data_IF_525639027810
#
_entry.id   IF_525639027810
#
_cell.length_a   1.000
_cell.length_b   1.000
_cell.length_c   1.000
_cell.angle_alpha   90.00
_cell.angle_beta   90.00
_cell.angle_gamma   90.00
#
_symmetry.space_group_name_H-M   'P 1'
#
loop_
_entity.id
_entity.type
_entity.pdbx_description
1 polymer ?
#
# COMPACT_ATOMS: atom_id res chain seq x y z
N UNK A 1 -12.88 -35.31 50.89
CA UNK A 1 -11.82 -35.53 50.99
C UNK A 1 -10.79 -34.82 50.01
N UNK A 2 -10.59 -33.12 49.81
CA UNK A 2 -9.76 -32.83 49.27
C UNK A 2 -8.29 -33.14 48.96
N UNK A 3 -7.86 -33.39 47.79
CA UNK A 3 -6.84 -33.50 46.67
C UNK A 3 -5.99 -32.36 46.78
N UNK A 4 -4.99 -32.43 47.63
CA UNK A 4 -4.00 -31.03 47.48
C UNK A 4 -3.77 -31.16 46.11
N UNK A 5 -3.59 -30.27 45.18
CA UNK A 5 -3.02 -29.83 44.39
C UNK A 5 -1.61 -28.89 44.89
N UNK A 6 -0.76 -29.83 44.65
CA UNK A 6 1.22 -28.70 44.79
C UNK A 6 0.79 -27.71 43.74
N UNK A 7 0.70 -26.24 43.89
CA UNK A 7 0.79 -24.67 43.32
C UNK A 7 2.03 -24.60 42.44
N UNK A 8 1.56 -24.59 41.27
CA UNK A 8 3.07 -23.54 40.54
C UNK A 8 3.89 -22.63 40.88
N UNK A 9 3.50 -22.06 42.27
CA UNK A 9 4.22 -21.65 43.25
C UNK A 9 5.36 -22.09 44.21
N UNK A 10 4.97 -23.38 44.75
CA UNK A 10 5.56 -24.39 45.55
C UNK A 10 6.66 -25.25 44.87
N UNK A 11 6.14 -25.63 43.21
CA UNK A 11 7.41 -26.06 41.87
C UNK A 11 8.23 -25.10 41.77
N UNK A 12 8.10 -24.26 41.38
CA UNK A 12 9.34 -22.82 40.95
C UNK A 12 9.63 -22.75 42.50
N UNK A 13 9.13 -22.79 43.65
CA UNK A 13 10.19 -22.64 44.66
C UNK A 13 11.41 -23.33 45.24
N UNK A 14 10.57 -24.90 44.76
CA UNK A 14 11.41 -26.15 44.79
C UNK A 14 12.40 -25.99 44.17
N UNK A 15 12.53 -25.88 42.42
CA UNK A 15 13.22 -25.78 41.45
C UNK A 15 14.39 -24.33 41.66
N UNK A 16 13.68 -23.22 42.02
CA UNK A 16 14.74 -22.15 42.37
C UNK A 16 15.74 -22.43 43.17
N UNK A 17 15.78 -23.07 44.29
CA UNK A 17 16.41 -23.30 45.30
C UNK A 17 17.80 -24.49 44.92
N UNK A 18 17.38 -25.03 43.62
CA UNK A 18 18.13 -26.29 43.66
C UNK A 18 19.19 -25.56 42.16
N UNK A 19 18.48 -24.92 40.94
CA UNK A 19 18.64 -24.64 40.25
C UNK A 19 19.79 -23.44 39.99
N UNK A 20 20.68 -22.94 40.82
CA UNK A 20 21.35 -21.91 40.63
C UNK A 20 22.78 -22.51 40.37
N UNK A 21 23.00 -23.74 40.27
CA UNK A 21 24.52 -24.67 39.44
C UNK A 21 23.74 -25.76 38.95
N UNK A 22 23.69 -25.99 37.86
CA UNK A 22 24.00 -27.23 37.13
C UNK A 22 23.53 -27.33 35.73
N UNK A 23 24.13 -27.69 34.61
CA UNK A 23 23.83 -28.09 33.58
C UNK A 23 22.79 -28.77 33.66
N UNK A 24 21.71 -28.68 32.53
CA UNK A 24 20.45 -29.61 33.00
C UNK A 24 20.75 -31.19 32.20
N UNK A 25 21.03 -32.74 33.41
CA UNK A 25 21.20 -33.65 33.16
C UNK A 25 20.52 -33.90 33.92
N UNK A 26 19.98 -35.81 33.54
CA UNK A 26 19.55 -36.50 34.06
C UNK A 26 19.41 -36.70 35.38
N UNK A 27 20.58 -36.04 36.58
CA UNK A 27 20.24 -36.02 37.65
C UNK A 27 18.98 -35.18 38.46
N UNK A 28 18.90 -34.12 37.65
CA UNK A 28 17.98 -33.13 38.12
C UNK A 28 16.59 -33.93 38.12
N UNK A 29 16.47 -34.46 36.89
CA UNK A 29 15.06 -35.98 37.14
C UNK A 29 15.35 -36.57 37.43
N UNK A 30 16.37 -37.29 38.20
CA UNK A 30 16.27 -38.31 39.12
C UNK A 30 16.22 -37.58 40.42
N UNK A 31 16.22 -36.81 41.09
CA UNK A 31 16.03 -36.02 42.02
C UNK A 31 14.72 -35.72 41.78
N UNK A 32 14.18 -35.33 41.04
CA UNK A 32 12.79 -34.63 41.44
C UNK A 32 11.78 -36.30 41.30
N UNK A 33 12.10 -37.26 40.29
CA UNK A 33 11.75 -39.03 40.55
C UNK A 33 11.54 -39.11 42.04
N UNK A 34 13.01 -39.00 42.76
CA UNK A 34 13.48 -39.54 44.57
C UNK A 34 12.50 -38.68 45.01
N UNK A 35 12.26 -37.14 44.98
CA UNK A 35 11.56 -36.23 45.53
C UNK A 35 9.71 -36.66 45.63
N UNK A 36 9.34 -37.18 43.88
CA UNK A 36 8.12 -37.49 44.16
C UNK A 36 7.53 -38.67 45.26
N UNK A 37 8.92 -39.95 44.62
CA UNK A 37 8.87 -41.01 44.90
C UNK A 37 8.23 -41.13 46.55
N UNK A 38 9.19 -40.21 47.38
CA UNK A 38 9.06 -39.65 48.87
C UNK A 38 8.14 -38.85 49.45
N UNK A 39 6.80 -38.91 48.68
CA UNK A 39 6.03 -38.12 48.69
C UNK A 39 4.61 -38.58 48.77
N UNK A 40 4.58 -39.50 50.26
CA UNK A 40 3.17 -40.13 50.77
C UNK A 40 1.80 -39.57 50.15
N UNK A 41 1.90 -38.10 49.85
CA UNK A 41 0.63 -37.80 49.15
C UNK A 41 0.22 -38.21 47.51
N UNK A 42 1.08 -38.60 47.11
CA UNK A 42 1.32 -38.59 45.79
C UNK A 42 0.43 -40.09 45.31
N UNK A 43 -0.62 -40.34 45.61
CA UNK A 43 -1.18 -41.80 45.45
C UNK A 43 -1.37 -42.53 43.68
N UNK A 44 -1.34 -41.57 42.73
CA UNK A 44 -1.83 -41.88 41.18
C UNK A 44 -0.01 -41.65 40.27
N UNK A 45 0.07 -42.47 39.48
CA UNK A 45 0.80 -41.69 38.24
C UNK A 45 0.23 -40.73 37.92
N UNK A 46 -0.75 -40.68 37.18
CA UNK A 46 -1.26 -39.51 36.48
C UNK A 46 -0.92 -38.11 37.49
N UNK A 47 -0.87 -38.00 38.63
CA UNK A 47 -0.22 -36.93 38.77
C UNK A 47 1.23 -36.33 39.03
N UNK A 48 1.91 -37.86 39.04
CA UNK A 48 3.22 -37.80 38.89
C UNK A 48 3.48 -37.26 37.38
N UNK A 49 2.97 -37.83 36.50
CA UNK A 49 3.11 -37.04 34.56
C UNK A 49 2.68 -35.79 34.78
N UNK A 50 1.61 -35.47 35.23
CA UNK A 50 1.14 -33.63 35.37
C UNK A 50 2.64 -33.10 36.10
N UNK A 51 3.13 -33.63 37.09
CA UNK A 51 3.85 -32.62 37.96
C UNK A 51 5.30 -32.89 37.08
N UNK A 52 5.55 -33.69 36.16
CA UNK A 52 6.60 -34.10 35.15
C UNK A 52 6.31 -33.09 34.14
N UNK A 53 5.58 -33.07 33.46
CA UNK A 53 4.84 -31.63 32.50
C UNK A 53 4.93 -30.51 33.01
N UNK A 54 4.71 -30.06 34.24
CA UNK A 54 4.62 -28.95 34.47
C UNK A 54 6.27 -28.55 34.77
N UNK A 55 7.10 -29.41 35.02
CA UNK A 55 8.42 -29.24 35.06
C UNK A 55 9.61 -28.47 34.14
N UNK A 56 8.90 -29.87 33.05
CA UNK A 56 9.58 -29.20 31.82
C UNK A 56 9.00 -28.04 30.90
N UNK A 57 7.44 -27.46 31.27
CA UNK A 57 7.22 -26.10 30.83
C UNK A 57 8.25 -25.15 31.76
N UNK A 58 8.51 -25.27 32.95
CA UNK A 58 8.63 -23.92 33.69
C UNK A 58 10.69 -24.38 33.00
N UNK A 59 10.78 -25.13 32.87
CA UNK A 59 12.57 -25.44 31.96
C UNK A 59 12.80 -24.45 30.70
N UNK A 60 11.56 -25.23 30.01
CA UNK A 60 11.35 -24.28 28.86
C UNK A 60 11.30 -22.84 28.77
N UNK A 61 10.34 -22.45 29.72
CA UNK A 61 10.08 -20.81 29.45
C UNK A 61 11.58 -19.96 30.38
N UNK A 62 12.59 -21.11 31.18
CA UNK A 62 13.54 -20.19 31.52
C UNK A 62 14.79 -20.31 30.42
N UNK A 63 15.07 -21.26 29.89
CA UNK A 63 16.19 -21.48 29.27
C UNK A 63 15.11 -21.58 27.53
N UNK A 64 15.10 -20.60 26.44
CA UNK A 64 14.35 -21.20 25.37
C UNK A 64 15.95 -21.98 24.38
N UNK A 65 17.13 -21.78 24.65
CA UNK A 65 17.82 -22.22 23.57
C UNK A 65 17.71 -23.50 22.87
N UNK A 66 17.69 -24.15 21.54
CA UNK A 66 17.76 -24.47 21.02
C UNK A 66 17.93 -25.81 21.37
N UNK A 67 19.59 -25.98 21.77
CA UNK A 67 19.89 -27.38 22.58
C UNK A 67 18.69 -27.85 23.70
N UNK A 68 18.24 -26.78 24.41
CA UNK A 68 17.65 -27.54 25.52
C UNK A 68 16.25 -28.17 25.41
N UNK A 69 16.16 -27.36 24.36
CA UNK A 69 14.68 -27.61 23.45
C UNK A 69 14.79 -29.19 22.76
N UNK A 70 15.89 -29.76 22.20
CA UNK A 70 15.96 -30.83 21.85
C UNK A 70 16.03 -31.97 22.73
N UNK A 71 16.97 -31.43 23.71
CA UNK A 71 16.78 -32.19 24.57
C UNK A 71 15.71 -33.01 25.93
N UNK A 72 14.63 -31.86 25.63
CA UNK A 72 13.49 -31.48 26.96
C UNK A 72 12.67 -32.72 25.64
N UNK A 73 12.76 -32.59 24.42
CA UNK A 73 11.66 -33.24 23.73
C UNK A 73 11.95 -34.63 23.24
N UNK A 74 13.45 -35.23 23.15
CA UNK A 74 13.69 -36.49 23.46
C UNK A 74 13.44 -37.12 24.54
N UNK A 75 13.76 -36.88 25.87
CA UNK A 75 13.29 -37.30 27.28
C UNK A 75 11.76 -37.26 27.39
N UNK A 76 10.63 -36.05 26.81
CA UNK A 76 9.37 -36.22 26.51
C UNK A 76 9.27 -37.91 25.89
N UNK A 77 9.76 -38.13 24.70
CA UNK A 77 9.46 -39.42 24.34
C UNK A 77 10.35 -40.48 24.66
N UNK A 78 11.23 -40.47 25.88
CA UNK A 78 11.68 -41.73 26.24
C UNK A 78 11.08 -41.91 27.30
N UNK A 79 9.74 -41.12 27.94
CA UNK A 79 8.94 -41.00 29.09
C UNK A 79 7.56 -41.91 28.39
N UNK A 80 7.55 -41.54 27.25
CA UNK A 80 6.13 -42.56 26.63
C UNK A 80 6.10 -43.65 26.44
N UNK A 81 7.57 -44.47 26.32
CA UNK A 81 8.36 -45.60 26.09
C UNK A 81 7.96 -46.41 27.46
N UNK A 82 8.60 -45.42 28.71
CA UNK A 82 8.36 -46.34 29.77
C UNK A 82 7.04 -46.50 30.65
N UNK A 83 6.27 -45.49 30.18
CA UNK A 83 4.62 -45.37 31.04
C UNK A 83 3.65 -46.00 30.32
N UNK A 84 3.72 -46.36 29.04
CA UNK A 84 2.89 -47.17 28.30
C UNK A 84 1.72 -46.44 27.92
N UNK A 85 1.44 -44.85 28.36
CA UNK A 85 0.40 -44.16 27.77
C UNK A 85 0.45 -42.52 26.76
N UNK A 86 0.21 -43.22 25.73
CA UNK A 86 0.19 -42.22 24.58
C UNK A 86 0.27 -40.91 25.32
N UNK A 87 0.88 -40.01 25.58
CA UNK A 87 0.69 -38.26 25.91
C UNK A 87 -0.25 -37.51 24.67
N UNK A 88 -1.31 -37.68 24.29
CA UNK A 88 -1.88 -36.81 23.15
C UNK A 88 -1.50 -35.24 23.33
N UNK A 89 -0.65 -34.70 22.35
CA UNK A 89 -1.17 -33.46 21.24
C UNK A 89 -1.36 -32.24 22.29
N UNK A 90 -0.86 -32.18 23.51
CA UNK A 90 -0.98 -30.83 23.74
C UNK A 90 -0.25 -29.87 23.74
N UNK A 91 1.45 -30.14 23.37
CA UNK A 91 2.55 -29.98 23.02
C UNK A 91 2.69 -29.06 21.80
N UNK A 92 1.55 -29.61 20.74
CA UNK A 92 1.84 -29.22 19.22
C UNK A 92 1.53 -27.55 19.36
N UNK A 93 0.78 -27.09 20.37
CA UNK A 93 0.46 -25.66 20.05
C UNK A 93 1.25 -24.50 20.80
N UNK A 94 2.70 -25.03 20.28
CA UNK A 94 3.64 -23.43 20.43
C UNK A 94 3.74 -23.14 19.21
N UNK A 95 3.02 -22.00 18.65
CA UNK A 95 3.95 -22.14 16.88
C UNK A 95 4.93 -21.94 16.82
N UNK A 96 5.68 -22.32 16.50
CA UNK A 96 6.94 -22.83 15.62
C UNK A 96 6.77 -21.40 14.29
N UNK A 97 6.61 -20.45 14.63
CA UNK A 97 7.39 -19.34 13.51
C UNK A 97 8.35 -20.22 12.69
N UNK A 98 8.25 -19.98 11.54
CA UNK A 98 9.32 -20.97 10.79
C UNK A 98 10.66 -19.87 11.03
N UNK A 99 11.84 -20.10 11.33
CA UNK A 99 13.17 -19.30 11.76
C UNK A 99 13.10 -18.13 9.84
N UNK A 100 12.76 -18.45 9.27
CA UNK A 100 12.71 -18.46 7.48
C UNK A 100 11.56 -17.24 7.87
N UNK A 101 10.14 -17.73 8.31
CA UNK A 101 9.23 -16.24 8.09
C UNK A 101 9.46 -15.16 8.83
N UNK A 102 10.44 -15.22 9.38
CA UNK A 102 10.59 -13.85 10.36
C UNK A 102 12.05 -13.32 9.76
N UNK A 103 12.89 -14.22 9.37
CA UNK A 103 13.80 -13.93 8.11
C UNK A 103 13.22 -13.07 7.13
N UNK A 104 11.91 -13.36 6.68
CA UNK A 104 11.46 -12.66 5.81
C UNK A 104 10.65 -11.23 5.70
N UNK A 105 10.30 -11.20 6.77
CA UNK A 105 9.87 -10.16 7.70
C UNK A 105 10.93 -8.80 8.27
N UNK A 106 12.12 -9.61 8.30
CA UNK A 106 13.14 -8.39 8.33
C UNK A 106 13.80 -8.01 7.20
N UNK A 107 13.86 -8.67 6.15
CA UNK A 107 13.62 -8.36 4.56
C UNK A 107 12.54 -7.49 4.17
N UNK A 108 11.68 -7.50 4.96
CA UNK A 108 10.46 -6.70 4.89
C UNK A 108 8.84 -7.54 3.67
N UNK A 109 9.77 -8.83 3.38
CA UNK A 109 8.43 -9.58 2.65
C UNK A 109 7.48 -9.88 4.07
N UNK A 110 5.71 -9.42 4.06
CA UNK A 110 5.07 -9.95 4.57
C UNK A 110 3.78 -10.38 4.37
N UNK A 111 2.69 -11.19 4.78
CA UNK A 111 1.72 -11.11 4.36
C UNK A 111 0.78 -10.16 3.71
N UNK A 112 0.49 -10.09 2.47
CA UNK A 112 -0.43 -8.99 2.09
C UNK A 112 0.66 -8.49 1.30
N UNK A 113 1.62 -8.37 1.05
CA UNK A 113 3.12 -7.83 -0.09
C UNK A 113 2.51 -8.52 -1.70
N UNK A 114 2.86 -7.30 -2.55
CA UNK A 114 2.79 -7.73 -3.93
C UNK A 114 4.51 -8.22 -3.98
N UNK A 115 4.50 -8.98 -5.08
CA UNK A 115 6.15 -9.68 -4.94
C UNK A 115 6.15 -9.36 -6.81
N UNK A 116 7.22 -9.47 -7.32
CA UNK A 116 7.58 -9.71 -8.91
C UNK A 116 8.64 -10.10 -8.86
N UNK A 117 8.89 -11.09 -10.04
CA UNK A 117 9.93 -12.22 -10.58
C UNK A 117 10.63 -11.39 -11.96
N UNK A 118 12.01 -11.51 -11.70
CA UNK A 118 12.64 -11.09 -12.85
C UNK A 118 11.86 -11.38 -14.43
N UNK A 119 11.35 -12.77 -14.44
CA UNK A 119 11.04 -13.21 -15.57
C UNK A 119 9.30 -12.50 -15.82
N UNK A 120 8.98 -11.49 -14.93
CA UNK A 120 8.21 -10.66 -15.40
C UNK A 120 6.40 -11.37 -14.39
N UNK A 121 6.49 -12.74 -13.92
CA UNK A 121 5.78 -12.74 -12.92
C UNK A 121 5.29 -12.00 -11.79
N UNK A 122 3.90 -11.49 -11.44
CA UNK A 122 3.74 -11.24 -10.44
C UNK A 122 2.65 -11.69 -9.51
N UNK A 123 2.84 -11.36 -7.95
CA UNK A 123 2.18 -12.51 -7.09
C UNK A 123 1.86 -11.61 -6.22
N UNK A 124 1.31 -11.68 -4.78
CA UNK A 124 0.95 -11.35 -3.84
C UNK A 124 1.55 -12.95 -2.51
N UNK A 125 1.83 -12.35 -1.77
CA UNK A 125 2.20 -12.89 -0.57
C UNK A 125 0.62 -13.34 0.19
N UNK A 126 0.07 -14.65 0.23
CA UNK A 126 -1.07 -14.57 0.82
C UNK A 126 -0.70 -15.91 2.31
N UNK A 127 0.49 -15.99 2.53
CA UNK A 127 0.94 -17.03 3.64
C UNK A 127 2.38 -17.20 3.77
N UNK A 128 2.53 -17.45 4.99
CA UNK A 128 4.02 -18.39 5.01
C UNK A 128 3.23 -19.48 6.17
N UNK A 129 4.02 -20.98 5.44
CA UNK A 129 3.29 -21.87 5.78
C UNK A 129 4.15 -22.46 6.86
N UNK A 130 3.11 -22.92 7.86
CA UNK A 130 4.00 -23.35 9.45
C UNK A 130 4.88 -24.46 9.56
N UNK A 131 5.53 -24.36 10.21
CA UNK A 131 6.59 -25.61 10.19
C UNK A 131 6.88 -26.05 8.67
N UNK A 132 7.33 -25.32 7.83
CA UNK A 132 7.71 -25.45 6.66
C UNK A 132 8.52 -24.20 6.01
N UNK A 133 9.83 -23.93 5.12
CA UNK A 133 10.32 -23.00 4.74
C UNK A 133 9.26 -23.11 3.07
N UNK A 134 8.28 -22.67 3.52
CA UNK A 134 7.27 -22.66 2.21
C UNK A 134 6.14 -21.09 1.95
N UNK A 135 6.51 -20.30 0.96
CA UNK A 135 5.82 -19.17 1.12
C UNK A 135 4.49 -19.06 -0.22
N UNK A 136 3.16 -18.79 0.09
CA UNK A 136 2.32 -19.10 -0.74
C UNK A 136 2.47 -17.98 -1.49
N UNK A 137 1.75 -18.11 -2.66
CA UNK A 137 1.74 -16.76 -3.58
C UNK A 137 0.51 -17.42 -4.23
N UNK A 138 -0.50 -15.92 -4.40
CA UNK A 138 -1.35 -15.73 -5.17
C UNK A 138 -0.84 -15.30 -6.69
N UNK A 139 -0.71 -15.63 -7.69
CA UNK A 139 -0.27 -15.19 -8.95
C UNK A 139 -1.95 -14.47 -9.70
N UNK A 140 -1.72 -13.43 -10.51
CA UNK A 140 -2.74 -12.95 -11.09
C UNK A 140 -2.80 -13.63 -12.33
N UNK A 141 -3.64 -14.33 -13.34
CA UNK A 141 -3.58 -14.70 -14.77
C UNK A 141 -4.18 -13.40 -15.18
N UNK A 142 -3.10 -13.68 -16.75
CA UNK A 142 -3.85 -12.37 -17.69
C UNK A 142 -5.05 -12.84 -18.27
N UNK A 143 -5.51 -14.22 -17.79
CA UNK A 143 -7.25 -14.34 -18.26
C UNK A 143 -7.93 -14.29 -16.43
N UNK A 144 -7.04 -13.87 -15.96
CA UNK A 144 -8.25 -13.23 -14.47
C UNK A 144 -9.03 -14.64 -13.80
N UNK A 145 -7.95 -15.18 -14.06
CA UNK A 145 -8.01 -16.36 -12.68
C UNK A 145 -6.62 -16.10 -11.89
N UNK A 146 -7.21 -16.75 -10.36
CA UNK A 146 -6.05 -16.18 -9.08
C UNK A 146 -5.63 -18.35 -9.21
N UNK A 147 -4.89 -18.16 -9.47
CA UNK A 147 -3.60 -19.32 -9.32
C UNK A 147 -2.49 -19.41 -7.95
N UNK A 148 -2.82 -19.94 -6.70
CA UNK A 148 -2.41 -20.08 -5.80
C UNK A 148 -1.03 -21.36 -6.11
N UNK A 149 0.43 -20.85 -5.69
CA UNK A 149 1.59 -21.58 -5.99
C UNK A 149 2.35 -21.36 -4.48
N UNK A 150 2.95 -22.59 -4.31
CA UNK A 150 3.93 -22.62 -3.12
C UNK A 150 5.04 -22.57 -3.97
N UNK A 151 6.13 -21.61 -2.91
CA UNK A 151 7.59 -21.56 -3.47
C UNK A 151 8.16 -21.13 -2.01
N UNK A 152 9.65 -22.17 -2.48
CA UNK A 152 10.30 -22.09 -1.21
C UNK A 152 10.92 -20.16 -1.07
N UNK A 153 11.08 -20.41 0.49
CA UNK A 153 11.16 -19.02 1.23
C UNK A 153 12.81 -18.72 0.63
N UNK A 154 13.63 -19.44 0.57
CA UNK A 154 14.76 -18.95 0.23
C UNK A 154 15.04 -18.51 -1.87
N UNK A 155 13.58 -18.47 -1.86
CA UNK A 155 14.00 -18.24 -3.71
C UNK A 155 13.82 -16.52 -3.16
N UNK A 156 13.01 -16.10 -2.34
CA UNK A 156 13.46 -14.55 -1.93
C UNK A 156 14.25 -13.72 -0.85
N UNK A 157 15.35 -14.58 -0.44
CA UNK A 157 16.22 -14.57 0.85
C UNK A 157 17.54 -14.62 -0.89
N UNK A 158 17.25 -14.90 -2.05
CA UNK A 158 18.72 -14.95 -2.53
C UNK A 158 17.53 -14.20 -4.01
N UNK A 159 17.20 -13.03 -3.54
CA UNK A 159 16.63 -11.74 -3.97
C UNK A 159 16.17 -11.82 -5.72
N UNK A 160 15.19 -13.64 -5.82
CA UNK A 160 14.22 -13.90 -6.63
C UNK A 160 13.42 -12.61 -7.45
N UNK A 161 12.98 -12.47 -5.79
CA UNK A 161 11.46 -11.97 -5.35
C UNK A 161 12.07 -10.05 -5.11
N UNK A 162 11.18 -9.28 -5.91
CA UNK A 162 11.01 -8.41 -5.29
C UNK A 162 9.73 -7.57 -5.21
N UNK A 163 9.80 -6.74 -4.03
CA UNK A 163 8.10 -6.11 -3.68
C UNK A 163 8.05 -5.03 -4.62
N UNK A 164 6.96 -5.19 -4.87
CA UNK A 164 6.22 -3.86 -5.61
C UNK A 164 4.82 -3.20 -5.56
N UNK A 165 4.59 -1.88 -5.66
CA UNK A 165 3.34 -1.61 -5.31
C UNK A 165 2.43 -2.02 -6.77
N UNK A 166 1.43 -2.62 -6.75
CA UNK A 166 0.59 -2.41 -7.83
C UNK A 166 -0.27 -1.09 -8.54
N UNK A 167 -0.11 -1.49 -9.60
CA UNK A 167 -0.60 0.45 -10.37
C UNK A 167 -1.73 0.28 -9.86
N UNK A 168 -2.61 1.15 -8.84
CA UNK A 168 -4.32 1.33 -8.75
C UNK A 168 -4.83 1.32 -9.66
N UNK A 169 -5.71 0.48 -9.66
CA UNK A 169 -6.65 0.45 -10.84
C UNK A 169 -7.71 1.79 -10.86
N UNK A 170 -7.65 2.27 -12.63
CA UNK A 170 -8.13 3.27 -12.93
C UNK A 170 -9.59 3.34 -12.26
N UNK A 171 -10.34 4.68 -11.11
CA UNK A 171 -11.10 4.74 -10.87
C UNK A 171 -11.91 5.73 -11.69
N UNK A 172 -12.67 5.62 -12.24
CA UNK A 172 -13.71 6.75 -13.23
C UNK A 172 -14.99 7.58 -12.23
N UNK A 173 -15.36 8.86 -12.21
CA UNK A 173 -16.42 9.33 -11.68
C UNK A 173 -17.64 9.14 -12.21
N UNK A 174 -18.50 8.06 -11.37
CA UNK A 174 -19.94 8.14 -12.03
C UNK A 174 -20.80 9.53 -12.40
N UNK A 175 -21.11 10.12 -13.47
CA UNK A 175 -22.27 11.08 -13.13
C UNK A 175 -22.10 12.16 -13.08
N UNK A 176 -21.02 12.52 -13.70
CA UNK A 176 -20.13 14.18 -13.15
C UNK A 176 -20.78 14.81 -14.27
N UNK A 177 -21.49 14.59 -14.86
CA UNK A 177 -22.39 15.56 -15.57
C UNK A 177 -23.99 15.89 -14.97
N UNK A 178 -24.39 17.14 -14.03
CA UNK A 178 -25.17 17.82 -13.93
C UNK A 178 -25.07 19.42 -13.93
N UNK A 179 -25.80 20.07 -14.88
CA UNK A 179 -25.90 21.10 -14.98
C UNK A 179 -26.56 21.65 -13.53
N UNK A 180 -25.21 22.42 -12.90
CA UNK A 180 -25.95 22.99 -11.43
C UNK A 180 -25.88 24.62 -11.74
N UNK A 181 -27.17 25.34 -12.58
CA UNK A 181 -27.16 25.95 -12.44
C UNK A 181 -27.48 26.57 -11.05
N UNK A 182 -26.47 27.20 -9.92
CA UNK A 182 -26.77 28.10 -8.83
C UNK A 182 -27.71 29.59 -9.38
N UNK A 183 -28.41 29.79 -9.22
CA UNK A 183 -29.01 31.18 -9.16
C UNK A 183 -27.90 32.50 -8.60
N UNK A 184 -27.41 32.98 -8.89
CA UNK A 184 -26.58 34.21 -9.46
C UNK A 184 -27.01 35.10 -7.83
N UNK A 185 -26.94 34.84 -6.64
CA UNK A 185 -28.10 35.78 -5.34
C UNK A 185 -27.51 37.26 -5.73
N UNK A 186 -26.16 37.50 -6.03
CA UNK A 186 -24.79 38.16 -6.42
C UNK A 186 -24.56 38.58 -7.79
N UNK A 187 -24.53 39.67 -8.55
CA UNK A 187 -24.39 39.42 -9.84
C UNK A 187 -24.31 40.94 -10.37
N UNK A 188 -23.18 41.81 -10.04
CA UNK A 188 -23.04 42.46 -11.09
C UNK A 188 -23.48 42.27 -13.00
N UNK A 189 -24.35 42.90 -13.71
CA UNK A 189 -24.59 42.37 -15.00
C UNK A 189 -23.46 41.92 -15.54
N UNK A 190 -22.24 42.13 -16.07
CA UNK A 190 -21.00 41.21 -16.66
C UNK A 190 -21.29 39.90 -16.05
N UNK A 191 -20.89 39.26 -14.53
CA UNK A 191 -20.77 38.31 -14.21
C UNK A 191 -22.09 37.51 -14.92
N UNK A 192 -23.46 37.74 -14.80
CA UNK A 192 -24.74 37.39 -15.22
C UNK A 192 -24.51 36.79 -16.54
N UNK A 193 -23.92 37.95 -17.25
CA UNK A 193 -23.68 37.60 -18.99
C UNK A 193 -22.82 36.67 -19.21
N UNK A 194 -21.75 36.64 -18.87
CA UNK A 194 -20.67 35.33 -18.70
C UNK A 194 -21.12 34.66 -18.12
N UNK A 195 -21.95 33.98 -16.99
CA UNK A 195 -22.37 32.91 -16.68
C UNK A 195 -23.84 32.37 -17.74
N UNK A 196 -24.53 33.22 -18.63
CA UNK A 196 -25.23 32.89 -19.81
C UNK A 196 -24.79 32.31 -20.63
N UNK A 197 -23.83 33.07 -21.21
CA UNK A 197 -22.92 32.51 -21.97
C UNK A 197 -22.32 31.18 -22.37
N UNK A 198 -21.23 31.16 -21.01
CA UNK A 198 -21.21 29.73 -20.34
C UNK A 198 -22.04 28.43 -20.23
N UNK A 199 -23.35 28.83 -19.60
CA UNK A 199 -24.25 27.93 -20.21
C UNK A 199 -24.39 27.55 -21.30
N UNK A 200 -24.83 28.53 -22.64
CA UNK A 200 -25.33 28.14 -23.96
C UNK A 200 -24.14 27.58 -24.50
N UNK A 201 -22.62 27.78 -24.11
CA UNK A 201 -21.71 27.27 -24.42
C UNK A 201 -21.70 25.75 -24.06
N UNK A 202 -22.09 25.27 -23.25
CA UNK A 202 -22.35 23.91 -22.23
C UNK A 202 -23.07 22.97 -22.91
N UNK A 203 -24.55 23.72 -22.97
CA UNK A 203 -25.47 22.95 -23.87
C UNK A 203 -25.24 22.00 -25.29
N UNK A 204 -23.94 23.04 -26.09
CA UNK A 204 -23.64 22.57 -27.25
C UNK A 204 -22.28 21.83 -27.35
N UNK A 205 -21.87 21.94 -26.15
CA UNK A 205 -20.62 20.88 -25.64
C UNK A 205 -20.87 19.25 -25.79
N UNK A 206 -19.93 18.38 -25.83
CA UNK A 206 -19.43 17.23 -26.32
C UNK A 206 -20.80 16.35 -24.74
N UNK A 207 -21.38 15.12 -25.76
CA UNK A 207 -22.04 14.52 -24.66
C UNK A 207 -20.78 13.58 -23.21
N UNK A 208 -21.95 13.71 -22.53
CA UNK A 208 -21.49 12.81 -20.84
C UNK A 208 -21.06 11.60 -21.22
N UNK A 209 -21.53 11.15 -22.09
CA UNK A 209 -20.92 9.27 -22.34
C UNK A 209 -19.81 9.35 -23.05
N UNK A 210 -19.18 10.45 -23.86
CA UNK A 210 -18.41 10.37 -24.71
C UNK A 210 -17.08 10.56 -23.87
N UNK A 211 -16.74 10.85 -22.80
CA UNK A 211 -15.64 11.52 -21.97
C UNK A 211 -15.79 10.74 -20.48
N UNK A 212 -14.20 9.94 -19.86
CA UNK A 212 -14.53 9.81 -18.90
C UNK A 212 -13.06 10.55 -17.85
N UNK A 213 -13.69 10.39 -16.65
CA UNK A 213 -13.16 11.37 -15.55
C UNK A 213 -12.16 10.57 -14.64
N UNK A 214 -11.25 10.54 -14.94
CA UNK A 214 -10.05 9.63 -14.18
C UNK A 214 -9.69 10.24 -12.79
N UNK A 215 -10.40 9.27 -11.74
CA UNK A 215 -10.14 10.12 -9.99
C UNK A 215 -8.80 9.46 -9.44
N UNK A 216 -8.44 8.38 -9.56
CA UNK A 216 -7.11 7.81 -9.08
C UNK A 216 -6.92 7.14 -10.27
N UNK A 217 -5.37 7.05 -10.07
CA UNK A 217 -3.84 7.21 -9.11
C UNK A 217 -3.70 8.54 -9.59
N UNK A 218 -4.46 8.96 -10.03
CA UNK A 218 -4.23 10.39 -10.84
C UNK A 218 -5.54 10.97 -11.56
N UNK A 219 -5.94 12.57 -11.59
CA UNK A 219 -6.84 13.21 -12.25
C UNK A 219 -6.12 13.20 -13.52
N UNK A 220 -7.60 12.93 -14.72
CA UNK A 220 -7.14 13.00 -16.34
C UNK A 220 -8.58 12.33 -16.69
N UNK A 221 -8.79 13.12 -18.14
CA UNK A 221 -9.93 12.92 -18.84
C UNK A 221 -9.29 11.78 -19.75
N UNK A 222 -10.30 10.76 -20.50
CA UNK A 222 -9.85 10.13 -21.33
C UNK A 222 -11.16 10.11 -22.18
N UNK A 223 -10.80 9.71 -23.30
CA UNK A 223 -11.85 9.62 -24.68
C UNK A 223 -12.87 8.15 -24.53
N UNK A 224 -13.62 8.26 -24.32
CA UNK A 224 -14.55 7.08 -23.93
C UNK A 224 -15.45 6.36 -25.91
N UNK A 225 -15.18 7.71 -26.37
CA UNK A 225 -14.96 7.83 -27.84
C UNK A 225 -14.31 8.12 -29.10
N UNK A 226 -14.61 7.86 -29.84
CA UNK A 226 -14.03 8.21 -31.26
C UNK A 226 -13.90 9.53 -31.53
N UNK A 227 -12.96 10.58 -31.95
CA UNK A 227 -13.11 12.39 -32.23
C UNK A 227 -12.41 12.46 -33.55
N UNK A 228 -13.17 13.28 -34.69
CA UNK A 228 -12.16 13.67 -35.67
C UNK A 228 -11.29 15.08 -34.74
N UNK A 229 -10.48 15.66 -35.48
CA UNK A 229 -9.63 16.60 -35.41
C UNK A 229 -10.73 18.03 -35.00
N UNK A 230 -10.69 18.33 -34.43
CA UNK A 230 -11.46 20.24 -33.63
C UNK A 230 -13.09 19.84 -33.16
N UNK A 231 -13.63 18.65 -33.22
CA UNK A 231 -14.73 18.14 -33.12
C UNK A 231 -15.27 18.14 -31.60
N UNK A 232 -14.01 17.59 -30.55
CA UNK A 232 -14.16 17.66 -29.34
C UNK A 232 -13.66 19.24 -28.83
N UNK A 233 -14.93 19.88 -28.13
CA UNK A 233 -14.97 20.99 -27.44
C UNK A 233 -15.00 20.60 -25.93
N UNK A 234 -14.47 21.29 -24.96
CA UNK A 234 -14.64 21.31 -23.64
C UNK A 234 -14.89 22.85 -23.23
N UNK A 235 -15.53 23.17 -22.64
CA UNK A 235 -15.90 24.69 -21.67
C UNK A 235 -15.39 24.59 -20.30
N UNK A 236 -14.99 25.60 -19.89
CA UNK A 236 -14.70 25.41 -18.27
C UNK A 236 -15.75 26.28 -17.56
N UNK A 237 -17.29 24.82 -17.45
CA UNK A 237 -18.33 25.62 -16.70
C UNK A 237 -17.78 25.44 -15.63
N UNK A 238 -18.74 26.47 -14.94
CA UNK A 238 -18.40 27.18 -13.63
C UNK A 238 -19.50 27.98 -13.00
N UNK A 239 -19.73 27.83 -11.60
CA UNK A 239 -20.71 28.66 -11.31
C UNK A 239 -19.82 30.42 -10.30
N UNK A 240 -18.64 30.12 -10.74
CA UNK A 240 -17.27 31.13 -9.78
C UNK A 240 -16.94 32.18 -11.00
N UNK A 241 -17.31 32.86 -11.07
CA UNK A 241 -16.75 34.11 -11.68
C UNK A 241 -16.28 34.99 -10.86
N UNK A 242 -14.74 35.35 -11.17
CA UNK A 242 -14.20 36.50 -10.19
C UNK A 242 -13.76 37.39 -11.13
N UNK A 243 -13.68 38.62 -10.73
CA UNK A 243 -13.30 39.89 -11.25
C UNK A 243 -11.59 40.35 -10.24
N UNK A 244 -11.25 41.18 -11.14
CA UNK A 244 -9.67 41.60 -11.07
C UNK A 244 -8.89 40.53 -11.41
N UNK A 245 -7.78 40.34 -9.84
CA UNK A 245 -6.69 39.61 -10.42
C UNK A 245 -7.10 37.91 -11.05
N UNK A 246 -6.34 37.20 -11.85
CA UNK A 246 -6.41 36.05 -12.36
C UNK A 246 -5.22 35.27 -11.48
N UNK A 247 -5.55 34.26 -10.89
CA UNK A 247 -4.70 33.13 -10.00
C UNK A 247 -4.71 31.96 -10.86
N UNK A 248 -3.64 31.07 -10.14
CA UNK A 248 -2.96 29.64 -10.97
C UNK A 248 -4.64 29.07 -11.29
N UNK A 249 -4.77 28.74 -12.34
CA UNK A 249 -6.11 27.81 -12.81
C UNK A 249 -7.04 28.82 -13.78
N UNK A 250 -6.67 29.70 -13.11
CA UNK A 250 -8.18 30.93 -13.49
C UNK A 250 -8.20 31.20 -15.21
N UNK A 251 -9.15 31.02 -15.67
CA UNK A 251 -9.40 31.51 -17.56
C UNK A 251 -9.53 32.51 -17.49
N UNK A 252 -9.01 33.46 -17.97
CA UNK A 252 -9.44 34.97 -18.36
C UNK A 252 -10.32 34.56 -19.38
N UNK A 253 -11.60 35.57 -19.81
CA UNK A 253 -12.93 35.07 -20.14
C UNK A 253 -13.18 36.77 -21.04
N UNK A 254 -12.83 37.81 -20.32
CA UNK A 254 -13.14 39.17 -21.20
C UNK A 254 -12.85 40.35 -19.99
N UNK A 255 -12.28 41.60 -20.50
CA UNK A 255 -12.73 42.58 -20.13
C UNK A 255 -13.24 43.93 -20.04
N UNK A 256 -13.71 44.18 -19.11
CA UNK A 256 -14.74 45.35 -19.11
C UNK A 256 -14.33 46.81 -18.40
N UNK A 257 -13.97 47.70 -18.88
CA UNK A 257 -13.33 48.82 -18.47
C UNK A 257 -12.31 48.86 -17.61
N UNK A 258 -11.50 47.81 -18.24
CA UNK A 258 -10.08 47.80 -17.54
C UNK A 258 -10.26 46.72 -16.41
N UNK A 259 -11.40 46.08 -15.98
CA UNK A 259 -11.54 45.39 -15.20
C UNK A 259 -11.37 43.83 -15.90
N UNK A 260 -10.50 42.77 -15.33
CA UNK A 260 -10.13 41.48 -16.38
C UNK A 260 -11.42 40.40 -15.22
N UNK A 261 -12.28 39.73 -15.92
CA UNK A 261 -13.12 38.74 -15.72
C UNK A 261 -12.04 37.23 -15.89
N UNK A 262 -12.24 36.12 -14.90
CA UNK A 262 -12.34 34.94 -14.88
C UNK A 262 -13.28 34.01 -14.29
N UNK A 263 -13.21 32.94 -14.98
CA UNK A 263 -13.28 31.62 -14.41
C UNK A 263 -12.83 31.04 -13.31
N UNK A 264 -13.28 29.99 -12.88
CA UNK A 264 -12.14 29.42 -11.72
C UNK A 264 -13.00 28.06 -11.38
N UNK A 265 -12.33 27.07 -10.96
CA UNK A 265 -13.42 25.72 -10.80
C UNK A 265 -13.62 26.20 -9.66
N UNK A 266 -14.48 25.83 -9.57
CA UNK A 266 -15.42 25.69 -8.34
C UNK A 266 -15.98 24.67 -7.83
N UNK A 267 -15.68 24.11 -6.16
CA UNK A 267 -16.05 23.43 -5.51
C UNK A 267 -17.48 22.77 -5.33
N UNK A 268 -17.76 21.67 -6.12
CA UNK A 268 -19.07 21.00 -6.45
C UNK A 268 -19.79 20.55 -7.50
N UNK A 269 -18.53 21.34 -8.56
CA UNK A 269 -18.98 21.63 -10.15
C UNK A 269 -17.53 20.63 -10.86
N UNK A 270 -17.74 19.06 -11.06
CA UNK A 270 -17.03 18.17 -11.68
C UNK A 270 -16.81 18.31 -13.32
N UNK A 271 -16.61 19.13 -14.12
CA UNK A 271 -16.52 18.92 -15.85
C UNK A 271 -14.99 18.77 -16.22
N UNK A 272 -15.04 18.52 -17.66
CA UNK A 272 -13.76 17.70 -17.79
C UNK A 272 -12.66 18.96 -18.04
N UNK A 273 -12.91 19.89 -18.50
CA UNK A 273 -12.28 21.19 -18.71
C UNK A 273 -11.22 21.27 -17.96
N UNK A 274 -11.87 21.26 -16.57
CA UNK A 274 -10.39 21.49 -15.30
C UNK A 274 -9.81 20.15 -14.71
N UNK A 275 -10.28 19.12 -15.14
CA UNK A 275 -9.26 17.62 -15.46
C UNK A 275 -8.69 17.13 -16.11
N UNK A 276 -8.50 17.92 -17.35
CA UNK A 276 -7.97 17.36 -18.36
C UNK A 276 -5.84 18.33 -17.95
N UNK A 277 -5.17 16.62 -17.82
CA UNK A 277 -3.81 17.18 -17.10
C UNK A 277 -2.83 17.78 -18.21
N UNK A 278 -1.91 18.89 -17.69
CA UNK A 278 -0.51 19.17 -18.17
C UNK A 278 0.61 18.18 -18.58
N UNK A 279 0.91 18.45 -19.99
CA UNK A 279 2.44 17.56 -20.28
C UNK A 279 3.28 18.56 -20.61
N UNK A 280 4.66 18.20 -20.29
CA UNK A 280 6.02 19.33 -20.42
C UNK A 280 6.38 18.78 -22.19
N UNK A 281 6.07 17.98 -22.69
CA UNK A 281 6.48 17.44 -24.14
C UNK A 281 4.87 17.97 -24.89
N UNK A 282 5.35 18.72 -26.06
CA UNK A 282 4.47 19.53 -26.97
C UNK A 282 4.14 18.46 -27.13
N UNK A 283 4.78 17.18 -28.46
CA UNK A 283 4.48 16.32 -28.83
C UNK A 283 3.04 15.56 -28.59
N UNK A 284 3.12 15.45 -27.14
CA UNK A 284 2.21 14.41 -26.31
C UNK A 284 0.98 15.17 -26.05
N UNK A 285 0.85 16.73 -25.86
CA UNK A 285 -0.44 17.17 -25.83
C UNK A 285 -1.39 16.84 -27.21
N UNK A 286 -2.35 16.40 -26.75
CA UNK A 286 -3.90 16.14 -27.82
C UNK A 286 -4.78 17.25 -27.97
N UNK A 287 -4.86 18.44 -26.51
CA UNK A 287 -5.81 19.44 -26.91
C UNK A 287 -4.82 20.63 -26.43
N UNK A 288 -5.37 21.97 -26.96
CA UNK A 288 -5.40 23.76 -26.76
C UNK A 288 -6.24 23.77 -26.67
N UNK A 289 -5.64 24.83 -25.27
CA UNK A 289 -6.74 26.07 -24.93
C UNK A 289 -6.76 27.11 -26.33
N UNK A 290 -8.05 27.24 -27.06
CA UNK A 290 -8.83 28.53 -27.64
C UNK A 290 -9.18 29.28 -26.46
N UNK A 291 -8.59 30.58 -26.73
CA UNK A 291 -8.86 31.77 -25.91
C UNK A 291 -10.10 32.41 -27.14
N UNK A 292 -11.14 33.17 -25.93
CA UNK A 292 -12.12 34.02 -26.68
C UNK A 292 -11.71 35.26 -27.20
N UNK A 293 -11.75 35.61 -28.38
CA UNK A 293 -11.70 36.86 -28.86
C UNK A 293 -12.61 38.01 -28.80
N UNK A 294 -12.53 38.34 -27.21
CA UNK A 294 -13.85 39.60 -27.08
C UNK A 294 -13.15 40.78 -27.01
N UNK A 295 -13.63 41.64 -27.32
CA UNK A 295 -13.91 43.25 -27.85
C UNK A 295 -14.14 43.64 -26.27
N UNK A 296 -12.69 44.30 -26.01
CA UNK A 296 -12.60 45.34 -24.70
C UNK A 296 -13.83 46.25 -24.24
N UNK A 297 -14.73 46.04 -23.59
CA UNK A 297 -16.05 47.23 -23.25
C UNK A 297 -17.40 46.55 -23.79
N UNK A 298 -17.64 45.89 -24.16
CA UNK A 298 -18.49 45.06 -25.29
C UNK A 298 -18.73 43.97 -24.29
N UNK A 299 -19.96 43.84 -23.90
CA UNK A 299 -20.83 42.79 -23.17
C UNK A 299 -21.74 41.93 -24.21
N UNK A 300 -22.05 42.30 -24.93
CA UNK A 300 -22.59 41.56 -26.38
C UNK A 300 -21.83 41.11 -26.99
N UNK A 301 -22.08 39.52 -27.03
CA UNK A 301 -21.30 38.51 -27.71
C UNK A 301 -20.22 38.00 -27.25
N UNK A 302 -19.88 38.06 -25.66
CA UNK A 302 -18.85 37.56 -24.91
C UNK A 302 -18.82 36.40 -25.62
N UNK A 303 -17.78 35.66 -26.10
CA UNK A 303 -17.53 34.11 -26.09
C UNK A 303 -16.38 33.68 -25.13
N UNK A 304 -16.98 32.26 -24.89
CA UNK A 304 -15.80 31.32 -23.51
C UNK A 304 -15.07 31.08 -24.28
N UNK A 305 -13.86 30.66 -23.63
CA UNK A 305 -12.44 30.30 -24.29
C UNK A 305 -13.33 28.56 -23.71
N UNK A 306 -12.20 27.85 -24.58
CA UNK A 306 -12.56 26.76 -24.96
C UNK A 306 -11.36 25.30 -24.97
N UNK A 307 -11.66 24.52 -24.88
CA UNK A 307 -10.50 23.05 -25.53
C UNK A 307 -10.90 22.66 -26.30
N UNK A 308 -9.92 22.24 -27.15
CA UNK A 308 -10.43 21.17 -28.70
C UNK A 308 -9.02 20.42 -29.06
N UNK A 309 -9.36 19.47 -29.38
CA UNK A 309 -8.48 18.22 -29.91
C UNK A 309 -8.10 18.69 -31.36
N UNK A 310 -6.73 18.87 -30.93
CA UNK A 310 -5.47 19.44 -32.18
C UNK A 310 -5.19 18.15 -33.05
N UNK A 311 -5.44 16.92 -32.57
CA UNK A 311 -5.48 15.26 -33.59
C UNK A 311 -6.66 14.85 -33.44
N UNK A 312 -6.99 13.79 -34.02
CA UNK A 312 -7.97 12.96 -34.21
C UNK A 312 -7.90 12.24 -32.90
N UNK A 313 -9.02 11.64 -32.20
CA UNK A 313 -8.46 11.02 -30.50
C UNK A 313 -9.35 9.59 -31.13
N UNK A 314 -9.02 8.31 -30.63
CA UNK A 314 -9.61 7.13 -30.33
C UNK A 314 -9.72 7.24 -29.26
N UNK A 315 -10.17 5.54 -29.05
CA UNK A 315 -11.05 5.47 -27.05
C UNK A 315 -9.82 5.24 -26.52
N UNK A 316 -10.12 5.55 -25.34
CA UNK A 316 -8.84 5.16 -23.94
C UNK A 316 -7.74 6.00 -24.54
N UNK A 317 -7.54 7.18 -25.31
CA UNK A 317 -6.55 8.00 -25.23
C UNK A 317 -7.01 9.38 -24.25
N UNK A 318 -6.26 8.66 -23.60
CA UNK A 318 -6.00 10.62 -22.68
C UNK A 318 -5.86 12.16 -23.02
N UNK A 319 -6.78 12.81 -22.63
CA UNK A 319 -6.56 14.55 -23.73
C UNK A 319 -5.42 15.22 -22.36
N UNK A 320 -4.45 16.04 -22.98
CA UNK A 320 -3.23 16.44 -22.54
C UNK A 320 -3.50 18.10 -23.02
N UNK A 321 -2.98 18.58 -22.42
CA UNK A 321 -2.51 19.94 -22.74
C UNK A 321 -1.26 20.20 -22.16
N UNK A 322 -0.33 21.10 -23.32
CA UNK A 322 1.00 21.78 -23.05
C UNK A 322 0.69 22.64 -22.65
N UNK A 323 1.77 22.21 -21.31
CA UNK A 323 2.23 23.45 -20.32
C UNK A 323 3.57 23.01 -20.40
N UNK A 324 4.42 24.36 -20.78
CA UNK A 324 5.89 24.35 -20.49
C UNK A 324 6.19 24.30 -18.91
N UNK A 325 7.56 23.33 -19.31
CA UNK A 325 7.52 23.48 -17.45
C UNK A 325 7.86 24.81 -17.58
N UNK A 326 7.96 25.76 -16.07
CA UNK A 326 7.87 26.41 -15.23
C UNK A 326 9.52 27.11 -15.15
N UNK A 327 10.23 27.95 -15.44
CA UNK A 327 11.78 28.45 -15.54
C UNK A 327 12.05 28.35 -14.19
N UNK A 328 11.70 27.47 -12.82
CA UNK A 328 11.88 27.87 -11.67
C UNK A 328 12.08 26.04 -11.13
N UNK A 329 13.48 25.87 -11.03
CA UNK A 329 13.77 25.14 -10.28
C UNK A 329 14.64 23.58 -10.83
N UNK A 330 15.62 23.33 -11.16
CA UNK A 330 16.68 22.82 -11.25
C UNK A 330 17.07 22.06 -9.57
N UNK A 331 16.24 20.96 -9.91
CA UNK A 331 16.73 20.08 -8.63
C UNK A 331 17.26 18.84 -9.04
N UNK A 332 18.46 18.94 -9.36
CA UNK A 332 19.24 18.35 -9.16
C UNK A 332 19.46 17.49 -8.04
N UNK A 333 18.86 16.30 -7.98
CA UNK A 333 19.03 15.10 -7.25
C UNK A 333 18.79 13.90 -8.00
N UNK A 334 20.00 14.02 -8.92
CA UNK A 334 20.87 12.68 -9.55
C UNK A 334 21.62 12.23 -8.19
N UNK A 335 20.85 11.32 -7.61
CA UNK A 335 21.56 10.40 -6.54
C UNK A 335 22.90 10.18 -7.42
N UNK A 336 23.93 10.58 -7.50
CA UNK A 336 25.35 10.28 -7.85
C UNK A 336 25.55 8.94 -6.94
N UNK A 337 25.87 7.81 -7.68
CA UNK A 337 26.44 6.35 -7.10
C UNK A 337 27.46 7.30 -5.97
N UNK A 338 27.15 6.25 -4.99
CA UNK A 338 28.31 6.42 -3.95
C UNK A 338 29.85 5.44 -4.77
N UNK A 339 30.42 6.00 -5.20
CA UNK A 339 31.62 5.17 -5.29
C UNK A 339 32.70 4.72 -4.34
N UNK A 340 32.46 3.56 -3.91
CA UNK A 340 33.15 2.74 -2.94
C UNK A 340 34.59 4.13 -2.65
N UNK A 341 35.55 4.37 -1.80
CA UNK A 341 36.44 5.27 -1.40
C UNK A 341 37.61 3.95 -1.53
N UNK A 342 38.40 4.04 -2.26
CA UNK A 342 39.89 3.75 -2.72
C UNK A 342 40.51 3.62 -1.10
N UNK A 343 41.09 2.28 -0.65
CA UNK A 343 41.74 2.28 0.20
C UNK A 343 43.24 3.17 -0.48
N UNK A 344 43.65 4.26 -0.30
CA UNK A 344 45.20 4.58 -0.11
C UNK A 344 45.75 4.30 0.93
N UNK A 345 46.87 3.57 0.56
CA UNK A 345 48.17 3.15 1.34
C UNK A 345 48.76 4.57 2.35
N UNK A 346 48.86 4.25 3.57
CA UNK A 346 49.60 4.82 4.49
C UNK A 346 50.96 4.67 3.98
N UNK A 347 51.41 5.58 3.22
CA UNK A 347 53.19 5.37 3.26
C UNK A 347 53.44 6.45 4.22
N UNK A 348 54.17 5.48 5.55
CA UNK A 348 55.15 6.28 6.57
C UNK A 348 55.91 7.08 5.81
N UNK A 349 56.31 8.08 7.02
CA UNK A 349 57.76 8.79 6.69
C UNK A 349 57.06 9.91 7.89
N UNK A 350 57.55 9.69 9.14
CA UNK A 350 58.07 10.60 10.01
C UNK A 350 58.86 10.06 10.88
N UNK A 351 60.42 10.53 10.53
CA UNK A 351 61.65 10.33 11.44
C UNK A 351 62.01 9.00 12.03
#
# INVERSE_FOLDING_TARGET
MHGGSISPGEIKKMLSSQLDRVKVTEEIFVKLRNCIASNTGIKNLQHVHQFERDAIKVLLQQNPSEPVQSQACALVEKMQDLSGVKLTSEFDSYPLQSADADLLKEHGFEVGCHVSRKDGILAKVQAFEDGTSMVVLAMDDAKGGSKVVKVDAASFLKGQWTKYQPKALPQYMENWWGPSCLEHKDSSYVKGKIAQELRQATICSCKPSALLIRCKPGKGVIAALKFGKGQLKLFPFTNRVDAGKGGDGAVLVTTVGGMEFYLRQSTGITVPFWHVASVADAAMAKMEIVPAKNKDGLLEGIKIPYMRNIAPLEPDTELLIYKPPSKTRVSTESLDKLIPAKRLHGKENLS
#
